data_IF_927424751033
#
_entry.id   IF_927424751033
#
_cell.length_a   1.000
_cell.length_b   1.000
_cell.length_c   1.000
_cell.angle_alpha   90.00
_cell.angle_beta   90.00
_cell.angle_gamma   90.00
#
_symmetry.space_group_name_H-M   'P 1'
#
loop_
_entity.id
_entity.type
_entity.pdbx_description
1 polymer ?
#
# COMPACT_ATOMS: atom_id res chain seq x y z
N UNK A 1 -22.92 18.59 18.48
CA UNK A 1 -21.44 18.83 18.45
C UNK A 1 -20.68 17.38 17.87
N UNK A 2 -19.77 17.16 16.91
CA UNK A 2 -19.02 16.67 17.00
C UNK A 2 -17.93 16.09 18.13
N UNK A 3 -17.43 15.76 19.07
CA UNK A 3 -16.41 15.40 19.48
C UNK A 3 -15.18 14.61 18.96
N UNK A 4 -14.30 15.26 18.67
CA UNK A 4 -13.25 14.50 17.78
C UNK A 4 -12.13 14.48 19.06
N UNK A 5 -12.05 13.49 19.53
CA UNK A 5 -10.59 13.00 20.39
C UNK A 5 -9.43 12.58 19.59
N UNK A 6 -8.29 12.70 20.71
CA UNK A 6 -6.83 12.42 19.55
C UNK A 6 -6.77 11.09 19.44
N UNK A 7 -7.75 10.12 20.16
CA UNK A 7 -7.83 8.72 19.81
C UNK A 7 -8.55 8.34 18.44
N UNK A 8 -9.73 9.16 19.12
CA UNK A 8 -10.94 8.30 17.57
C UNK A 8 -10.02 8.98 16.33
N UNK A 9 -9.74 10.35 16.53
CA UNK A 9 -8.96 10.69 14.91
C UNK A 9 -7.45 9.67 14.55
N UNK A 10 -6.92 9.43 15.70
CA UNK A 10 -5.71 8.39 15.34
C UNK A 10 -6.05 7.19 14.66
N UNK A 11 -7.29 6.25 15.29
CA UNK A 11 -7.91 5.45 14.44
C UNK A 11 -8.31 5.44 13.27
N UNK A 12 -9.32 6.17 12.98
CA UNK A 12 -9.35 6.79 11.45
C UNK A 12 -8.98 6.74 10.54
N UNK A 13 -7.43 7.67 10.88
CA UNK A 13 -6.60 7.59 10.22
C UNK A 13 -5.83 6.68 9.68
N UNK A 14 -5.57 5.66 11.17
CA UNK A 14 -5.08 4.23 10.55
C UNK A 14 -6.11 3.14 10.05
N UNK A 15 -7.41 3.52 9.84
CA UNK A 15 -8.27 2.85 8.96
C UNK A 15 -7.97 3.25 7.76
N UNK A 16 -7.81 4.55 7.55
CA UNK A 16 -7.94 5.01 5.88
C UNK A 16 -6.78 4.97 5.47
N UNK A 17 -5.78 4.63 6.35
CA UNK A 17 -4.32 4.57 5.58
C UNK A 17 -4.52 2.59 4.63
N UNK A 18 -4.79 1.94 5.80
CA UNK A 18 -5.17 0.58 5.29
C UNK A 18 -6.00 0.29 4.26
N UNK A 19 -7.33 1.25 4.09
CA UNK A 19 -8.08 0.76 2.94
C UNK A 19 -7.66 1.69 1.86
N UNK A 20 -6.93 2.81 2.25
CA UNK A 20 -6.04 3.50 0.56
C UNK A 20 -4.97 2.49 0.08
N UNK A 21 -4.22 1.75 1.10
CA UNK A 21 -3.27 0.35 0.59
C UNK A 21 -3.84 -0.32 -0.16
N UNK A 22 -4.62 -0.83 0.49
CA UNK A 22 -5.64 -2.06 -0.22
C UNK A 22 -6.38 -1.66 -1.33
N UNK A 23 -6.70 -0.24 -1.43
CA UNK A 23 -7.59 0.14 -2.60
C UNK A 23 -6.81 0.33 -3.72
N UNK A 24 -5.22 1.12 -3.44
CA UNK A 24 -4.78 1.63 -4.26
C UNK A 24 -3.08 0.67 -4.53
N UNK A 25 -3.00 -0.35 -4.62
CA UNK A 25 -1.72 -1.38 -4.64
C UNK A 25 -2.52 -2.90 -5.38
N UNK A 26 -2.04 -2.74 -6.43
CA UNK A 26 -2.71 -3.83 -7.46
C UNK A 26 -2.04 -5.08 -7.71
N UNK A 27 -1.88 -6.32 -7.68
CA UNK A 27 -1.24 -7.06 -7.75
C UNK A 27 -2.05 -7.75 -9.28
N UNK A 28 -0.91 -7.96 -10.33
CA UNK A 28 -1.91 -8.33 -11.42
C UNK A 28 -1.85 -10.12 -11.60
N UNK A 29 -2.68 -10.63 -12.62
CA UNK A 29 -2.81 -12.11 -12.98
C UNK A 29 -1.09 -12.37 -13.50
N UNK A 30 -0.72 -11.46 -13.98
CA UNK A 30 0.55 -11.92 -14.65
C UNK A 30 1.79 -11.57 -13.10
N UNK A 31 1.39 -11.40 -11.68
CA UNK A 31 2.80 -11.48 -11.07
C UNK A 31 3.46 -9.96 -11.13
N UNK A 32 2.15 -8.66 -11.66
CA UNK A 32 3.27 -8.11 -11.38
C UNK A 32 2.45 -7.17 -10.29
N UNK A 33 3.44 -6.10 -9.43
CA UNK A 33 3.19 -5.48 -8.37
C UNK A 33 2.92 -3.74 -8.85
N UNK A 34 2.11 -3.18 -8.69
CA UNK A 34 1.17 -1.82 -8.87
C UNK A 34 1.38 -1.35 -7.97
N UNK A 35 2.58 -0.16 -8.18
CA UNK A 35 2.14 0.99 -6.40
C UNK A 35 2.19 2.20 -6.88
N UNK A 36 1.14 2.66 -6.18
CA UNK A 36 1.07 4.51 -6.26
C UNK A 36 2.07 4.85 -6.44
N UNK A 37 2.23 6.24 -7.28
CA UNK A 37 3.39 7.41 -7.10
C UNK A 37 3.20 8.00 -5.62
N UNK A 38 2.16 8.38 -5.46
CA UNK A 38 1.87 9.15 -3.89
C UNK A 38 2.60 7.91 -2.53
N UNK A 39 2.71 6.94 -3.04
CA UNK A 39 2.81 6.19 -1.88
C UNK A 39 4.56 5.85 -1.90
N UNK A 40 5.05 5.90 -3.03
CA UNK A 40 6.29 6.07 -3.68
C UNK A 40 7.01 7.24 -3.62
N UNK A 41 6.80 8.48 -3.31
CA UNK A 41 6.55 9.96 -2.94
C UNK A 41 6.55 10.28 -1.68
N UNK A 42 6.29 9.56 -0.67
CA UNK A 42 6.18 9.49 0.68
C UNK A 42 7.02 8.32 1.50
N UNK A 43 7.65 7.70 0.80
CA UNK A 43 8.48 6.90 1.06
C UNK A 43 10.02 7.06 0.32
N UNK A 44 9.86 8.10 -0.27
CA UNK A 44 11.35 8.67 -0.93
C UNK A 44 11.71 9.54 0.61
N UNK A 45 11.30 10.10 1.11
CA UNK A 45 11.42 10.71 2.91
C UNK A 45 11.71 9.49 3.64
N UNK A 46 11.08 8.46 3.72
CA UNK A 46 11.50 7.13 4.84
C UNK A 46 12.53 5.83 4.13
N UNK A 47 12.48 6.24 2.80
CA UNK A 47 13.31 4.59 2.01
C UNK A 47 13.84 4.89 0.34
N UNK A 48 14.52 4.70 0.57
CA UNK A 48 15.21 5.02 -1.00
C UNK A 48 15.28 3.57 -2.14
N UNK A 49 14.96 2.68 -1.68
CA UNK A 49 14.39 1.81 -2.43
C UNK A 49 13.14 0.96 -2.42
N UNK A 50 12.57 0.44 -3.43
CA UNK A 50 11.48 -0.41 -4.03
C UNK A 50 10.83 -1.30 -2.83
N UNK A 51 12.41 -2.26 -2.81
CA UNK A 51 12.10 -3.28 -2.14
C UNK A 51 11.72 -3.17 -0.23
N UNK A 52 12.15 -1.97 0.51
CA UNK A 52 12.17 -1.54 1.56
C UNK A 52 10.51 -0.94 1.43
N UNK A 53 10.23 -0.21 0.62
CA UNK A 53 8.50 0.16 -0.04
C UNK A 53 7.70 -0.84 0.63
N UNK A 54 7.74 -2.46 -0.31
CA UNK A 54 7.09 -3.08 -0.21
C UNK A 54 6.98 -4.23 1.20
N UNK A 55 8.72 -4.18 1.62
CA UNK A 55 8.52 -4.76 3.44
C UNK A 55 7.36 -3.72 4.06
N UNK A 56 7.41 -2.97 4.47
CA UNK A 56 7.09 -1.71 4.63
C UNK A 56 5.23 -2.12 4.68
N UNK A 57 4.54 -2.18 2.79
CA UNK A 57 3.68 -1.99 3.32
C UNK A 57 3.35 -3.49 4.03
N UNK A 58 3.61 -4.92 3.60
CA UNK A 58 3.66 -5.81 4.16
C UNK A 58 3.48 -6.16 5.76
N UNK A 59 4.21 -5.13 6.32
CA UNK A 59 3.95 -4.63 7.61
C UNK A 59 3.25 -3.92 8.06
N UNK A 60 2.34 -2.89 6.96
CA UNK A 60 1.29 -1.88 7.54
C UNK A 60 -0.05 -3.10 7.32
N UNK A 61 -0.21 -4.12 6.43
CA UNK A 61 -1.03 -4.86 6.43
C UNK A 61 -1.56 -6.18 7.29
N UNK A 62 -2.39 -6.46 7.79
CA UNK A 62 -3.27 -7.60 8.60
C UNK A 62 -2.75 -8.49 8.06
N UNK A 63 -2.04 -9.41 8.88
CA UNK A 63 -1.78 -11.10 8.23
C UNK A 63 -3.07 -11.98 7.75
N UNK A 64 -4.49 -11.61 7.80
CA UNK A 64 -5.65 -11.85 7.13
C UNK A 64 -5.64 -11.40 5.93
N UNK A 65 -5.42 -9.97 5.11
CA UNK A 65 -5.35 -9.28 4.53
C UNK A 65 -5.15 -10.13 3.02
N UNK A 66 -6.08 -10.18 2.18
CA UNK A 66 -6.26 -11.01 0.67
C UNK A 66 -4.74 -10.50 -0.09
N UNK A 67 -4.63 -9.05 0.11
CA UNK A 67 -3.44 -8.24 -0.69
C UNK A 67 -2.05 -8.53 -0.15
N UNK A 68 -2.30 -8.85 1.34
CA UNK A 68 -0.92 -9.17 1.42
C UNK A 68 -0.58 -10.32 1.24
N UNK A 69 -1.48 -11.20 1.34
CA UNK A 69 -1.26 -13.15 0.14
C UNK A 69 -0.92 -12.80 -0.86
N UNK A 70 -1.46 -12.31 -1.69
CA UNK A 70 -0.91 -11.81 -3.07
C UNK A 70 0.68 -11.33 -3.28
N UNK A 71 0.54 -10.52 -2.61
CA UNK A 71 1.96 -9.49 -2.61
C UNK A 71 3.03 -11.08 -2.28
N UNK A 72 2.98 -11.52 -1.37
CA UNK A 72 4.10 -12.47 -0.69
C UNK A 72 4.04 -13.65 -1.94
N UNK A 73 2.77 -13.89 -2.04
CA UNK A 73 2.96 -14.74 -3.54
C UNK A 73 3.44 -14.34 -4.63
N UNK A 74 3.67 -12.80 -5.20
CA UNK A 74 4.12 -12.22 -6.15
C UNK A 74 5.75 -12.18 -5.86
N UNK A 75 6.19 -11.69 -4.55
CA UNK A 75 7.88 -11.99 -4.59
C UNK A 75 8.21 -13.34 -4.33
N UNK A 76 7.65 -14.30 -3.88
CA UNK A 76 7.82 -16.04 -4.30
C UNK A 76 7.71 -16.28 -5.21
N UNK A 77 6.93 -16.08 -6.34
CA UNK A 77 7.22 -16.17 -7.97
C UNK A 77 8.38 -16.04 -8.26
N UNK A 78 8.63 -14.45 -7.77
CA UNK A 78 10.22 -13.86 -8.38
C UNK A 78 11.13 -13.61 -7.58
N UNK A 79 11.83 -14.75 -7.00
CA UNK A 79 12.50 -15.42 -6.00
C UNK A 79 14.05 -14.52 -6.44
N UNK A 80 14.52 -15.04 -7.93
CA UNK A 80 14.95 -14.84 -8.25
C UNK A 80 15.77 -13.85 -8.92
N UNK A 81 14.86 -12.79 -9.40
CA UNK A 81 14.56 -11.49 -9.73
C UNK A 81 14.43 -10.45 -8.63
N UNK A 82 14.90 -9.21 -9.22
CA UNK A 82 15.32 -7.84 -8.36
C UNK A 82 13.65 -7.45 -8.18
N UNK A 83 13.00 -6.34 -7.60
CA UNK A 83 11.53 -6.29 -7.11
C UNK A 83 11.03 -5.28 -8.17
N UNK A 84 11.95 -4.54 -8.30
CA UNK A 84 12.45 -3.33 -9.84
C UNK A 84 11.91 -4.05 -10.78
N UNK A 85 11.92 -5.25 -11.51
CA UNK A 85 11.86 -6.02 -12.72
C UNK A 85 9.97 -5.89 -12.55
N UNK A 86 9.69 -6.57 -11.53
CA UNK A 86 7.80 -6.95 -11.90
C UNK A 86 7.17 -5.67 -11.14
N UNK A 87 7.77 -4.52 -10.26
CA UNK A 87 7.04 -3.73 -9.97
C UNK A 87 7.46 -2.42 -10.58
N UNK A 88 5.90 -2.24 -10.50
CA UNK A 88 5.39 -0.80 -12.06
C UNK A 88 4.93 0.33 -10.48
N UNK A 89 5.10 1.58 -10.93
CA UNK A 89 5.11 2.66 -9.94
C UNK A 89 3.69 3.31 -11.09
N UNK A 90 2.34 3.10 -10.35
CA UNK A 90 1.92 3.54 -11.74
C UNK A 90 1.01 4.92 -11.15
N UNK A 91 0.91 6.02 -12.09
CA UNK A 91 0.32 7.67 -12.08
C UNK A 91 -0.86 7.43 -10.27
N UNK A 92 -0.50 8.78 -9.45
CA UNK A 92 -1.63 9.21 -8.82
C UNK A 92 -2.99 9.24 -9.76
N UNK A 93 -4.18 8.52 -9.11
CA UNK A 93 -5.42 8.57 -9.51
C UNK A 93 -5.67 10.01 -9.12
N UNK A 94 -6.19 11.31 -9.31
CA UNK A 94 -7.05 12.37 -8.54
C UNK A 94 -8.14 12.27 -8.73
N UNK A 95 -8.74 11.01 -8.94
CA UNK A 95 -10.26 10.68 -8.81
C UNK A 95 -10.54 9.76 -7.76
N UNK A 96 -9.48 9.48 -6.99
CA UNK A 96 -9.24 8.49 -5.47
C UNK A 96 -9.67 9.78 -4.52
N UNK A 97 -11.14 9.45 -3.92
CA UNK A 97 -11.98 10.51 -3.06
C UNK A 97 -11.66 9.08 -1.95
N UNK A 98 -10.88 9.36 -1.02
CA UNK A 98 -11.33 8.99 0.10
C UNK A 98 -12.83 9.67 0.55
N UNK A 99 -13.56 8.96 0.65
CA UNK A 99 -15.36 9.77 1.67
C UNK A 99 -15.32 8.81 2.77
N UNK A 100 -14.79 9.88 3.64
CA UNK A 100 -15.30 9.69 5.01
C UNK A 100 -16.75 9.22 5.29
N UNK A 101 -16.59 7.75 5.52
CA UNK A 101 -18.06 7.61 5.97
C UNK A 101 -18.30 7.93 7.62
N UNK A 102 -20.04 9.16 7.88
CA UNK A 102 -19.91 9.62 8.59
C UNK A 102 -20.03 8.58 9.70
#
# INVERSE_FOLDING_TARGET
VRIYTAQAVSMELERSKLEYLQASIVVTSTKKLMIPKLLQQYMRDCSTNIDLLIDWVCSQLPLSCSLRKSIIECIRGHKNEPISTFAEVIPYQSEFLYLLVT
#
